data_IF_989863048334
#
_entry.id   IF_989863048334
#
_cell.length_a   1.000
_cell.length_b   1.000
_cell.length_c   1.000
_cell.angle_alpha   90.00
_cell.angle_beta   90.00
_cell.angle_gamma   90.00
#
_symmetry.space_group_name_H-M   'P 1'
#
loop_
_entity.id
_entity.type
_entity.pdbx_description
1 polymer ?
#
# COMPACT_ATOMS: atom_id res chain seq x y z
N UNK A 1 15.73 -12.60 -34.34
CA UNK A 1 14.87 -13.23 -33.08
C UNK A 1 15.58 -13.08 -31.86
N UNK A 2 17.03 -13.16 -31.90
CA UNK A 2 18.07 -12.68 -30.63
C UNK A 2 17.47 -10.67 -30.44
N UNK A 3 17.59 -10.14 -31.27
CA UNK A 3 17.18 -8.81 -30.86
C UNK A 3 15.79 -8.24 -29.90
N UNK A 4 14.82 -9.31 -30.20
CA UNK A 4 13.40 -8.99 -29.97
C UNK A 4 13.30 -9.74 -28.56
N UNK A 5 14.37 -10.81 -28.14
CA UNK A 5 14.43 -11.69 -26.99
C UNK A 5 15.30 -10.80 -25.63
N UNK A 6 16.12 -9.84 -26.28
CA UNK A 6 17.16 -8.96 -25.48
C UNK A 6 16.29 -7.47 -25.33
N UNK A 7 15.37 -6.74 -25.83
CA UNK A 7 14.71 -5.80 -25.84
C UNK A 7 13.11 -6.63 -25.11
N UNK A 8 13.00 -7.74 -24.93
CA UNK A 8 11.49 -7.85 -24.08
C UNK A 8 12.25 -8.07 -22.66
N UNK A 9 13.26 -8.55 -22.46
CA UNK A 9 14.02 -8.94 -21.27
C UNK A 9 14.28 -7.65 -20.91
N UNK A 10 14.77 -6.40 -21.32
CA UNK A 10 15.39 -5.05 -21.18
C UNK A 10 13.93 -4.51 -20.31
N UNK A 11 12.61 -4.35 -21.01
CA UNK A 11 11.64 -3.83 -20.76
C UNK A 11 11.09 -4.80 -19.35
N UNK A 12 10.66 -5.83 -19.28
CA UNK A 12 10.80 -6.45 -18.07
C UNK A 12 11.55 -6.49 -17.09
N UNK A 13 12.76 -6.16 -17.14
CA UNK A 13 14.00 -5.85 -15.80
C UNK A 13 13.77 -4.38 -15.76
N UNK A 14 13.16 -3.33 -16.33
CA UNK A 14 12.84 -1.65 -16.38
C UNK A 14 11.24 -1.66 -15.77
N UNK A 15 10.37 -2.41 -16.12
CA UNK A 15 8.96 -2.70 -15.53
C UNK A 15 9.73 -2.86 -13.63
N UNK A 16 10.11 -4.59 -13.83
CA UNK A 16 10.30 -4.65 -12.36
C UNK A 16 11.26 -3.83 -11.58
N UNK A 17 11.98 -3.10 -11.71
CA UNK A 17 12.68 -2.00 -11.10
C UNK A 17 11.63 -1.06 -10.99
N UNK A 18 11.42 -0.21 -11.76
CA UNK A 18 10.13 0.73 -11.99
C UNK A 18 9.24 -0.11 -10.31
N UNK A 19 8.10 -1.00 -10.10
CA UNK A 19 7.42 -1.55 -9.34
C UNK A 19 8.32 -1.84 -8.06
N UNK A 20 9.53 -1.94 -8.31
CA UNK A 20 10.28 -2.37 -6.60
C UNK A 20 10.70 -1.20 -6.11
N UNK A 21 10.35 -0.32 -6.74
CA UNK A 21 11.37 0.92 -6.26
C UNK A 21 10.16 2.13 -5.72
N UNK A 22 8.66 1.77 -6.41
CA UNK A 22 7.67 2.56 -6.66
C UNK A 22 6.75 1.71 -5.13
N UNK A 23 7.04 0.65 -4.78
CA UNK A 23 6.24 -0.45 -3.44
C UNK A 23 7.28 0.25 -1.90
N UNK A 24 8.67 0.27 -2.45
CA UNK A 24 9.46 0.70 -1.24
C UNK A 24 9.22 1.84 -0.88
N UNK A 25 8.74 3.01 -2.07
CA UNK A 25 8.54 4.05 -1.75
C UNK A 25 7.31 4.85 -0.97
N UNK A 26 6.06 3.68 -1.41
CA UNK A 26 4.93 3.71 -0.56
C UNK A 26 4.77 3.54 0.63
N UNK A 27 5.27 2.28 0.99
CA UNK A 27 5.81 1.92 2.30
C UNK A 27 6.39 2.58 3.56
N UNK A 28 7.38 3.60 3.27
CA UNK A 28 7.96 4.72 3.76
C UNK A 28 6.83 5.67 3.57
N UNK A 29 6.47 6.15 2.50
CA UNK A 29 5.17 7.01 2.70
C UNK A 29 4.06 6.95 3.59
N UNK A 30 3.48 5.36 3.72
CA UNK A 30 2.61 5.29 4.68
C UNK A 30 3.30 5.08 6.06
N UNK A 31 4.11 4.66 6.60
CA UNK A 31 4.87 4.79 7.51
C UNK A 31 5.09 6.62 8.31
N UNK A 32 5.67 7.19 7.26
CA UNK A 32 5.43 8.70 7.91
C UNK A 32 3.95 8.94 7.86
N UNK A 33 3.20 9.09 6.84
CA UNK A 33 1.69 8.94 7.13
C UNK A 33 1.09 9.11 8.74
N UNK A 34 1.45 7.38 9.03
CA UNK A 34 1.20 7.14 10.49
C UNK A 34 1.58 8.12 11.28
N UNK A 35 3.01 8.32 11.36
CA UNK A 35 3.86 9.14 12.54
C UNK A 35 3.38 10.23 12.25
N UNK A 36 3.03 10.97 11.18
CA UNK A 36 2.09 12.04 11.33
C UNK A 36 0.97 12.54 11.93
N UNK A 37 0.15 11.01 11.41
CA UNK A 37 -0.70 11.12 11.78
C UNK A 37 -1.22 11.03 13.52
N UNK A 38 0.14 10.09 13.88
CA UNK A 38 0.26 10.00 15.36
C UNK A 38 0.48 11.25 16.18
N UNK A 39 1.57 12.64 15.34
CA UNK A 39 2.00 13.70 16.18
C UNK A 39 0.89 14.43 16.17
N UNK A 40 -0.47 14.56 15.51
CA UNK A 40 -1.61 15.13 15.42
C UNK A 40 -2.58 14.43 16.64
N UNK A 41 -2.00 13.33 17.29
CA UNK A 41 -2.97 12.79 18.66
C UNK A 41 -3.73 11.68 18.12
N UNK A 42 -3.36 11.51 17.16
CA UNK A 42 -4.31 9.57 16.41
C UNK A 42 -3.84 8.66 16.92
N UNK A 43 -4.17 8.21 17.04
CA UNK A 43 -3.67 6.30 17.70
C UNK A 43 -3.68 5.31 16.44
N UNK A 44 -2.66 5.08 15.86
CA UNK A 44 -3.45 3.81 14.82
C UNK A 44 -2.04 2.69 15.27
N UNK A 45 -3.00 1.50 15.37
CA UNK A 45 -2.75 0.16 15.72
C UNK A 45 -2.83 -0.59 14.51
N UNK A 46 -1.92 -1.76 14.22
CA UNK A 46 -2.14 -2.25 13.21
C UNK A 46 -0.77 -3.75 13.05
N UNK A 47 -1.32 -4.59 12.84
CA UNK A 47 -0.28 -5.71 12.65
C UNK A 47 1.09 -5.74 11.78
N UNK A 48 1.19 -6.51 10.53
CA UNK A 48 2.22 -6.66 9.94
C UNK A 48 1.34 -5.76 8.58
N UNK A 49 2.02 -4.78 8.21
CA UNK A 49 1.61 -4.00 6.62
C UNK A 49 2.16 -4.52 5.65
N UNK A 50 1.83 -5.50 4.76
CA UNK A 50 2.29 -5.95 3.45
C UNK A 50 1.58 -4.87 2.38
N UNK A 51 2.77 -5.10 1.43
CA UNK A 51 2.57 -4.60 -0.12
C UNK A 51 2.72 -5.41 -1.22
N UNK A 52 2.17 -5.91 -1.90
CA UNK A 52 2.11 -6.96 -2.94
C UNK A 52 1.43 -6.24 -4.23
N UNK A 53 1.43 -7.29 -4.83
CA UNK A 53 0.28 -7.05 -6.37
C UNK A 53 1.25 -6.96 -7.69
N UNK A 54 2.77 -7.04 -7.55
CA UNK A 54 3.24 -7.84 -8.96
C UNK A 54 2.59 -8.18 -9.96
N UNK A 55 2.69 -7.76 -11.45
CA UNK A 55 3.47 -6.68 -11.78
C UNK A 55 2.37 -5.51 -11.87
N UNK A 56 0.81 -5.88 -12.06
CA UNK A 56 0.52 -4.37 -12.24
C UNK A 56 -0.79 -3.54 -11.12
N UNK A 57 -0.12 -3.98 -10.29
CA UNK A 57 -1.02 -3.14 -8.88
C UNK A 57 0.00 -3.09 -7.69
N UNK A 58 -0.50 -2.23 -6.62
CA UNK A 58 0.00 -2.24 -5.86
C UNK A 58 -0.85 -2.20 -4.26
N UNK A 59 -1.41 -3.43 -3.91
CA UNK A 59 -1.74 -3.92 -3.13
C UNK A 59 -1.51 -3.12 -1.36
N UNK A 60 -1.92 -2.90 -0.61
CA UNK A 60 -1.35 -2.47 0.86
C UNK A 60 -2.45 -2.88 1.56
N UNK A 61 -2.16 -4.07 2.58
CA UNK A 61 -2.62 -4.50 3.53
C UNK A 61 -2.27 -4.62 4.84
N UNK A 62 -3.53 -4.12 5.70
CA UNK A 62 -3.56 -3.50 6.95
C UNK A 62 -4.37 -5.29 7.69
N UNK A 63 -3.39 -5.55 8.74
CA UNK A 63 -4.28 -6.54 9.32
C UNK A 63 -4.26 -6.02 10.72
N UNK A 64 -5.61 -6.42 11.60
CA UNK A 64 -5.59 -6.24 12.94
C UNK A 64 -5.54 -4.10 13.16
N UNK A 65 -6.56 -4.08 11.75
CA UNK A 65 -6.29 -2.53 11.94
C UNK A 65 -7.16 -1.69 13.57
N UNK A 66 -6.55 -1.06 13.95
CA UNK A 66 -7.29 0.10 15.02
C UNK A 66 -7.19 1.18 14.86
N UNK A 67 -7.91 2.44 14.34
CA UNK A 67 -7.58 3.82 15.05
C UNK A 67 -8.57 4.60 15.32
N UNK A 68 -7.77 5.37 16.24
CA UNK A 68 -8.46 6.17 17.06
C UNK A 68 -8.41 8.00 16.98
N UNK A 69 -9.15 8.72 16.66
CA UNK A 69 -9.59 9.65 16.79
C UNK A 69 -8.66 10.52 17.92
N UNK A 70 -7.95 11.94 18.05
CA UNK A 70 -7.65 12.60 18.90
C UNK A 70 -8.96 12.80 20.00
N UNK A 71 -8.73 13.09 21.50
CA UNK A 71 -10.42 13.48 22.19
C UNK A 71 -11.26 11.55 21.92
N UNK A 72 -10.92 10.76 21.45
CA UNK A 72 -11.70 9.84 21.61
C UNK A 72 -12.98 9.77 20.81
N UNK A 73 -13.31 10.99 19.37
CA UNK A 73 -14.31 11.37 19.36
C UNK A 73 -14.70 10.22 17.86
N UNK A 74 -14.00 9.54 17.34
CA UNK A 74 -13.58 8.17 16.57
C UNK A 74 -13.13 7.00 17.08
N UNK A 75 -13.54 5.82 17.36
CA UNK A 75 -12.44 4.56 17.50
C UNK A 75 -13.14 3.84 16.11
N UNK A 76 -12.47 3.06 15.42
CA UNK A 76 -12.63 2.38 14.35
C UNK A 76 -11.50 0.75 14.26
N UNK A 77 -12.29 -0.44 14.28
CA UNK A 77 -11.45 -0.82 14.12
C UNK A 77 -11.95 -1.91 13.01
N UNK A 78 -10.97 -3.11 12.16
CA UNK A 78 -11.23 -4.18 11.16
C UNK A 78 -10.09 -5.17 11.60
N UNK A 79 -10.35 -6.26 11.71
CA UNK A 79 -9.62 -7.42 10.91
C UNK A 79 -8.60 -7.64 9.69
N UNK A 80 -9.37 -6.65 8.74
CA UNK A 80 -8.13 -6.76 7.64
C UNK A 80 -8.69 -5.08 6.72
N UNK A 81 -7.64 -4.20 6.53
CA UNK A 81 -8.31 -3.26 5.39
C UNK A 81 -7.38 -3.20 4.34
N UNK A 82 -7.32 -3.30 2.95
CA UNK A 82 -6.56 -3.05 2.07
C UNK A 82 -7.11 -1.71 0.93
N UNK A 83 -5.72 -1.22 0.36
CA UNK A 83 -5.61 -0.30 -0.09
C UNK A 83 -4.79 -0.64 -1.66
N UNK A 84 -5.48 -0.68 -2.76
CA UNK A 84 -5.18 -1.06 -3.73
C UNK A 84 -4.92 0.50 -4.84
N UNK A 85 -4.03 0.02 -5.55
CA UNK A 85 -3.85 0.81 -6.99
C UNK A 85 -3.05 0.05 -8.32
N UNK A 86 -3.38 0.61 -8.86
CA UNK A 86 -2.85 -0.11 -10.52
C UNK A 86 -1.32 0.89 -10.86
N UNK A 87 -0.61 0.12 -10.91
CA UNK A 87 1.16 0.31 -11.24
C UNK A 87 1.11 0.91 -12.31
N UNK A 88 0.64 1.08 -13.14
CA UNK A 88 0.49 2.01 -14.21
C UNK A 88 -0.45 3.50 -13.68
N UNK A 89 -1.13 3.47 -12.52
CA UNK A 89 -2.00 4.60 -12.73
C UNK A 89 -2.49 4.84 -10.93
N UNK A 90 -1.14 5.01 -10.18
CA UNK A 90 -0.95 4.68 -8.84
C UNK A 90 -1.71 5.58 -8.19
N UNK A 91 -2.62 7.25 -9.14
CA UNK A 91 -3.09 8.23 -8.25
C UNK A 91 -4.61 7.36 -8.07
N UNK A 92 -5.04 6.51 -8.75
CA UNK A 92 -6.66 5.41 -8.64
C UNK A 92 -6.49 4.99 -7.30
N UNK A 93 -6.69 5.69 -6.00
CA UNK A 93 -6.77 4.28 -4.74
C UNK A 93 -8.31 3.49 -5.04
N UNK A 94 -8.38 2.06 -4.65
CA UNK A 94 -9.31 1.64 -4.54
C UNK A 94 -9.32 1.34 -2.47
N UNK A 95 -10.08 1.59 -1.87
CA UNK A 95 -9.99 0.87 -0.31
C UNK A 95 -11.15 -0.05 -0.66
N UNK A 96 -10.71 -1.07 0.48
CA UNK A 96 -11.65 -2.21 0.89
C UNK A 96 -12.01 -2.33 1.86
N UNK A 97 -12.77 -2.61 2.52
CA UNK A 97 -13.03 -3.08 3.85
C UNK A 97 -13.74 -4.61 3.56
N UNK A 98 -13.84 -5.04 5.52
CA UNK A 98 -14.29 -6.17 5.26
C UNK A 98 -15.65 -6.25 5.35
N UNK A 99 -16.37 -7.33 5.02
CA UNK A 99 -18.16 -7.29 4.15
C UNK A 99 -18.77 -7.51 5.68
N UNK A 100 -17.87 -7.79 6.89
CA UNK A 100 -18.82 -7.80 8.16
C UNK A 100 -18.01 -7.14 9.13
N UNK A 101 -18.56 -6.33 10.56
CA UNK A 101 -17.88 -5.66 11.19
C UNK A 101 -18.20 -5.91 12.29
#
# INVERSE_FOLDING_TARGET
>A
MQIVAVLAVGALAVWTAWWWTASAAKERALAAAIHEAESRGWRVETGDIDVGGYPYRFDTEFRALAVTAPGHALAWEAPWFRVSALAYNPAHLIAMWPKHQ
#
